data_IF_986616479422
#
_entry.id   IF_986616479422
#
_cell.length_a   1.000
_cell.length_b   1.000
_cell.length_c   1.000
_cell.angle_alpha   90.00
_cell.angle_beta   90.00
_cell.angle_gamma   90.00
#
_symmetry.space_group_name_H-M   'P 1'
#
loop_
_entity.id
_entity.type
_entity.pdbx_description
1 polymer ?
#
# COMPACT_ATOMS: atom_id res chain seq x y z
N UNK A 1 -30.31 10.01 3.85
CA UNK A 1 -31.16 9.07 3.66
C UNK A 1 -31.00 7.37 4.38
N UNK A 2 -30.85 6.96 5.15
CA UNK A 2 -30.78 6.09 5.54
C UNK A 2 -32.01 5.27 6.82
N UNK A 3 -32.67 4.57 6.23
CA UNK A 3 -33.71 3.96 7.31
C UNK A 3 -33.29 3.15 8.44
N UNK A 4 -33.88 3.38 9.47
CA UNK A 4 -33.33 2.54 10.77
C UNK A 4 -35.78 2.24 11.14
N UNK A 5 -35.47 1.08 10.91
CA UNK A 5 -37.06 0.40 11.71
C UNK A 5 -36.72 0.08 12.65
N UNK A 6 -37.23 0.78 13.48
CA UNK A 6 -37.72 0.41 15.17
C UNK A 6 -38.80 0.08 14.68
N UNK A 7 -39.02 -1.50 15.03
CA UNK A 7 -40.49 -2.41 15.30
C UNK A 7 -39.97 -2.51 16.83
N UNK A 8 -41.11 -2.05 17.59
CA UNK A 8 -41.24 -2.27 19.34
C UNK A 8 -41.08 -1.05 20.31
N UNK A 9 -41.58 -0.25 20.09
CA UNK A 9 -41.28 0.88 21.15
C UNK A 9 -42.20 0.28 23.09
N UNK A 10 -40.95 -0.49 23.24
CA UNK A 10 -41.34 -1.19 24.25
C UNK A 10 -40.07 -0.09 25.18
N UNK A 11 -40.67 0.23 26.63
CA UNK A 11 -40.44 0.80 27.74
C UNK A 11 -40.53 -0.10 28.71
N UNK A 12 -38.61 -0.80 29.18
CA UNK A 12 -38.75 -1.39 30.58
C UNK A 12 -38.33 -0.66 31.28
N UNK A 13 -39.45 -0.62 32.49
CA UNK A 13 -39.12 -0.20 34.17
C UNK A 13 -39.39 -1.57 35.17
N UNK A 14 -37.71 -1.42 35.44
CA UNK A 14 -37.88 -2.37 36.52
C UNK A 14 -38.14 -2.03 37.83
N UNK A 15 -39.14 -2.64 38.89
CA UNK A 15 -39.22 -2.34 40.39
C UNK A 15 -38.82 -3.52 41.15
N UNK A 16 -38.45 -3.24 42.27
CA UNK A 16 -37.91 -4.58 43.11
C UNK A 16 -39.22 -4.94 43.92
N UNK A 17 -39.68 -5.81 44.26
CA UNK A 17 -40.19 -6.58 45.29
C UNK A 17 -39.85 -8.00 45.73
N UNK A 18 -39.93 -7.95 47.15
CA UNK A 18 -39.20 -9.35 48.10
C UNK A 18 -37.69 -9.13 47.92
N UNK A 19 -37.02 -8.39 46.88
CA UNK A 19 -35.40 -8.17 46.78
C UNK A 19 -35.71 -8.59 45.15
N UNK A 20 -36.07 -9.31 44.58
CA UNK A 20 -36.63 -9.35 43.04
C UNK A 20 -36.78 -8.37 42.05
N UNK A 21 -36.01 -8.15 40.99
CA UNK A 21 -36.26 -7.29 40.32
C UNK A 21 -37.24 -7.78 39.17
N UNK A 22 -38.46 -7.47 39.20
CA UNK A 22 -40.04 -7.35 38.46
C UNK A 22 -39.41 -6.46 37.28
N UNK A 23 -39.55 -7.14 35.96
CA UNK A 23 -39.73 -5.97 34.33
C UNK A 23 -41.32 -5.97 34.58
N UNK A 24 -41.29 -4.48 34.38
CA UNK A 24 -43.20 -3.92 33.78
C UNK A 24 -42.58 -3.78 32.31
N UNK A 25 -43.81 -3.85 31.20
CA UNK A 25 -43.43 -3.64 29.61
C UNK A 25 -44.56 -2.80 29.70
N UNK A 26 -44.28 -1.53 29.49
CA UNK A 26 -45.35 -0.72 28.87
C UNK A 26 -44.99 -1.33 26.88
N UNK A 27 -46.70 -2.15 26.77
CA UNK A 27 -46.92 -1.83 24.93
C UNK A 27 -48.33 -1.37 24.88
N UNK A 28 -48.38 -0.10 23.89
CA UNK A 28 -49.63 0.63 23.87
C UNK A 28 -49.48 2.15 23.43
N UNK A 29 -48.68 2.37 22.70
CA UNK A 29 -48.29 3.75 21.84
C UNK A 29 -49.09 3.75 20.42
N UNK A 30 -49.48 4.42 19.94
CA UNK A 30 -49.95 4.39 18.41
C UNK A 30 -48.76 4.59 17.55
N UNK A 31 -48.57 3.77 16.56
CA UNK A 31 -47.73 4.24 15.95
C UNK A 31 -47.14 6.26 15.13
N UNK A 32 -46.34 6.49 15.84
CA UNK A 32 -46.15 7.72 15.81
C UNK A 32 -45.19 7.56 14.70
N UNK A 33 -45.04 8.14 12.87
CA UNK A 33 -44.29 8.39 11.66
C UNK A 33 -44.04 9.60 11.66
N UNK A 34 -42.74 10.15 12.40
CA UNK A 34 -42.32 11.15 11.90
C UNK A 34 -41.46 11.25 10.64
N UNK A 35 -42.54 12.34 9.73
CA UNK A 35 -41.80 12.50 8.95
C UNK A 35 -40.48 13.76 9.34
N UNK A 36 -39.12 13.10 8.84
CA UNK A 36 -38.07 13.98 9.22
C UNK A 36 -37.28 14.69 7.59
N UNK A 37 -37.44 15.31 7.11
CA UNK A 37 -36.43 16.40 6.27
C UNK A 37 -35.14 16.36 6.48
N UNK A 38 -34.21 15.57 5.49
CA UNK A 38 -32.37 15.71 6.01
C UNK A 38 -31.92 16.43 5.26
N UNK A 39 -31.50 17.31 5.26
CA UNK A 39 -30.30 18.36 4.43
C UNK A 39 -28.82 17.49 4.49
N UNK A 40 -28.55 17.31 3.38
CA UNK A 40 -27.21 16.62 3.21
C UNK A 40 -26.47 17.30 1.83
N UNK A 41 -25.19 17.46 2.73
CA UNK A 41 -24.25 18.12 1.62
C UNK A 41 -23.22 16.17 0.75
N UNK A 42 -23.20 16.56 -0.09
CA UNK A 42 -22.48 15.59 -0.99
C UNK A 42 -20.62 16.03 -1.71
N UNK A 43 -20.15 16.15 -0.05
CA UNK A 43 -18.92 16.69 -0.15
C UNK A 43 -17.63 15.78 0.97
N UNK A 44 -16.33 15.37 0.50
CA UNK A 44 -15.54 14.27 1.31
C UNK A 44 -15.83 14.94 2.88
N UNK A 45 -15.52 16.08 2.90
CA UNK A 45 -15.72 17.03 4.46
C UNK A 45 -16.92 16.14 5.23
N UNK A 46 -17.97 16.53 5.00
CA UNK A 46 -19.21 16.51 5.73
C UNK A 46 -19.67 14.74 6.01
N UNK A 47 -18.70 13.90 4.48
CA UNK A 47 -19.53 12.60 4.45
C UNK A 47 -18.62 11.61 5.31
N UNK A 48 -17.35 12.45 5.95
CA UNK A 48 -16.18 11.59 6.95
C UNK A 48 -16.77 12.15 8.16
N UNK A 49 -17.16 13.58 8.25
CA UNK A 49 -18.08 13.80 9.55
C UNK A 49 -18.96 13.26 9.95
N UNK A 50 -19.89 12.54 8.80
CA UNK A 50 -21.19 11.52 9.27
C UNK A 50 -20.62 10.38 10.03
N UNK A 51 -19.34 10.26 9.09
CA UNK A 51 -19.03 8.72 9.53
C UNK A 51 -18.51 8.75 10.82
N UNK A 52 -17.68 9.56 11.23
CA UNK A 52 -17.31 9.80 12.59
C UNK A 52 -18.34 9.95 13.37
N UNK A 53 -19.46 10.63 13.25
CA UNK A 53 -20.65 11.16 13.76
C UNK A 53 -21.15 9.81 14.15
N UNK A 54 -21.60 8.60 13.07
CA UNK A 54 -22.14 6.98 13.47
C UNK A 54 -21.06 6.50 14.92
N UNK A 55 -19.94 6.29 14.22
CA UNK A 55 -18.72 5.84 15.28
C UNK A 55 -18.74 6.38 17.07
N UNK A 56 -19.14 7.59 16.63
CA UNK A 56 -18.76 8.24 18.15
C UNK A 56 -20.66 8.22 18.92
N UNK A 57 -21.48 7.77 18.44
CA UNK A 57 -23.08 6.97 18.81
C UNK A 57 -22.23 5.94 19.24
N UNK A 58 -22.30 5.44 18.61
CA UNK A 58 -21.89 3.27 18.84
C UNK A 58 -21.13 3.20 20.24
N UNK A 59 -20.26 4.29 19.90
CA UNK A 59 -18.71 4.15 20.82
C UNK A 59 -19.10 4.90 22.26
N UNK A 60 -20.33 5.52 22.22
CA UNK A 60 -20.30 6.24 23.49
C UNK A 60 -21.94 5.51 24.06
N UNK A 61 -23.14 5.41 23.05
CA UNK A 61 -24.27 4.53 23.53
C UNK A 61 -23.96 3.25 24.20
N UNK A 62 -23.39 2.64 23.51
CA UNK A 62 -22.83 1.48 24.03
C UNK A 62 -23.96 0.51 23.60
N UNK A 63 -24.86 0.76 22.93
CA UNK A 63 -26.18 -0.43 22.79
C UNK A 63 -25.64 -2.00 22.94
N UNK A 64 -26.96 -2.79 23.45
CA UNK A 64 -26.45 -4.11 23.88
C UNK A 64 -27.62 -4.92 22.68
N UNK A 65 -26.60 -5.49 22.29
CA UNK A 65 -27.07 -6.40 20.97
C UNK A 65 -26.57 -8.40 21.65
N UNK A 66 -27.96 -8.84 20.97
CA UNK A 66 -28.10 -10.12 21.20
C UNK A 66 -28.97 -10.64 19.83
N UNK A 67 -28.66 -12.56 19.33
CA UNK A 67 -29.53 -12.82 18.52
C UNK A 67 -30.90 -12.92 19.20
N UNK A 68 -32.00 -13.20 18.43
CA UNK A 68 -33.23 -13.73 18.93
C UNK A 68 -33.28 -14.55 20.04
N UNK A 69 -32.58 -15.90 20.18
CA UNK A 69 -32.41 -16.58 21.29
C UNK A 69 -31.47 -16.01 21.84
N UNK A 70 -30.97 -14.91 22.55
CA UNK A 70 -30.55 -14.39 23.62
C UNK A 70 -29.06 -15.10 23.32
N UNK A 71 -28.60 -15.76 22.13
CA UNK A 71 -27.65 -15.73 22.09
C UNK A 71 -26.19 -15.01 20.91
N UNK A 72 -25.29 -15.41 20.67
CA UNK A 72 -23.91 -14.62 20.33
C UNK A 72 -24.14 -13.95 19.07
N UNK A 73 -23.71 -12.78 18.85
CA UNK A 73 -23.95 -12.22 17.42
C UNK A 73 -22.55 -12.30 16.54
N UNK A 74 -22.81 -12.65 15.33
CA UNK A 74 -21.84 -12.64 14.82
C UNK A 74 -20.63 -13.81 14.85
N UNK A 75 -20.52 -14.36 15.91
CA UNK A 75 -19.68 -15.52 16.69
C UNK A 75 -18.66 -14.45 16.82
N UNK A 76 -18.53 -13.27 17.53
CA UNK A 76 -17.54 -12.71 17.72
C UNK A 76 -17.02 -12.53 19.44
N UNK A 77 -18.49 -12.64 20.22
CA UNK A 77 -18.00 -12.98 21.73
C UNK A 77 -18.75 -14.28 22.36
N UNK A 78 -18.50 -14.62 23.45
CA UNK A 78 -19.06 -15.89 24.06
C UNK A 78 -20.51 -15.51 24.87
N UNK A 79 -21.03 -14.40 24.55
CA UNK A 79 -21.74 -13.93 25.81
C UNK A 79 -22.70 -12.29 25.38
N UNK A 80 -23.75 -12.30 24.81
CA UNK A 80 -24.41 -11.20 24.43
C UNK A 80 -23.73 -9.95 25.30
N UNK A 81 -23.43 -8.99 24.96
CA UNK A 81 -23.06 -7.78 25.25
C UNK A 81 -23.23 -6.28 24.75
N UNK A 82 -22.61 -5.05 24.90
CA UNK A 82 -22.54 -4.09 23.86
C UNK A 82 -21.58 -4.16 22.95
N UNK A 83 -21.61 -2.97 21.67
CA UNK A 83 -21.21 -3.61 20.67
C UNK A 83 -19.55 -2.84 21.03
N UNK A 84 -19.48 -2.46 21.87
CA UNK A 84 -17.87 -1.79 22.34
C UNK A 84 -16.77 -3.15 22.91
N UNK A 85 -17.95 -3.62 23.76
CA UNK A 85 -17.00 -5.01 23.94
C UNK A 85 -17.06 -6.35 23.11
N UNK A 86 -17.72 -6.20 22.28
CA UNK A 86 -17.88 -6.79 20.94
C UNK A 86 -17.08 -6.40 20.05
N UNK A 87 -16.99 -5.50 19.14
CA UNK A 87 -16.39 -4.78 18.21
C UNK A 87 -15.33 -3.82 18.27
N UNK A 88 -15.13 -3.62 19.66
CA UNK A 88 -13.89 -2.28 20.05
C UNK A 88 -13.07 -2.41 19.27
N UNK A 89 -12.19 -3.62 18.84
CA UNK A 89 -10.88 -3.69 18.05
C UNK A 89 -11.14 -2.99 16.77
N UNK A 90 -12.00 -3.75 16.55
CA UNK A 90 -13.32 -2.96 14.50
C UNK A 90 -13.37 -1.29 14.78
N UNK A 91 -13.98 -0.97 15.89
CA UNK A 91 -14.36 0.10 16.12
C UNK A 91 -13.11 1.23 15.78
N UNK A 92 -12.04 0.57 16.50
CA UNK A 92 -10.78 1.35 16.44
C UNK A 92 -9.96 1.29 15.38
N UNK A 93 -9.95 0.54 15.09
CA UNK A 93 -9.77 0.31 13.33
C UNK A 93 -10.75 1.61 12.60
N UNK A 94 -11.80 1.47 12.30
CA UNK A 94 -12.65 2.27 11.80
C UNK A 94 -12.25 3.58 11.87
N UNK A 95 -12.60 4.12 12.95
CA UNK A 95 -11.91 5.25 14.06
C UNK A 95 -10.67 5.72 13.47
N UNK A 96 -9.56 5.29 13.18
CA UNK A 96 -8.41 5.57 12.46
C UNK A 96 -8.67 5.30 10.94
N UNK A 97 -9.25 4.69 10.32
CA UNK A 97 -9.64 4.68 8.90
C UNK A 97 -10.17 6.18 8.59
N UNK A 98 -11.14 6.65 9.55
CA UNK A 98 -11.94 7.71 9.05
C UNK A 98 -10.94 9.05 9.59
N UNK A 99 -10.48 8.92 10.62
CA UNK A 99 -9.38 10.15 11.39
C UNK A 99 -7.73 10.48 9.81
N UNK A 100 -7.46 9.36 9.40
CA UNK A 100 -6.28 8.76 7.91
C UNK A 100 -6.73 9.67 7.30
N UNK A 101 -8.24 9.17 6.87
CA UNK A 101 -9.23 9.96 5.31
C UNK A 101 -9.48 10.98 5.47
N UNK A 102 -9.81 11.97 6.89
CA UNK A 102 -9.69 13.38 7.18
C UNK A 102 -8.54 14.16 6.94
N UNK A 103 -7.69 13.46 7.27
CA UNK A 103 -6.26 14.06 7.28
C UNK A 103 -5.74 14.36 5.95
N UNK A 104 -5.78 13.50 5.38
CA UNK A 104 -5.67 13.11 3.60
C UNK A 104 -6.27 13.90 2.72
N UNK A 105 -7.45 14.21 3.11
CA UNK A 105 -8.45 15.69 2.71
C UNK A 105 -7.79 16.63 3.21
N UNK A 106 -7.49 17.32 4.26
CA UNK A 106 -7.02 18.41 5.17
C UNK A 106 -5.92 18.50 4.01
N UNK A 107 -4.86 17.95 4.00
CA UNK A 107 -3.10 18.03 3.34
C UNK A 107 -3.40 18.20 1.93
N UNK A 108 -4.94 17.56 1.31
CA UNK A 108 -5.26 17.54 -0.24
C UNK A 108 -5.91 19.18 -0.35
N UNK A 109 -6.16 19.89 0.38
CA UNK A 109 -7.19 20.97 0.51
C UNK A 109 -5.65 21.58 0.81
N UNK A 110 -5.11 21.53 1.51
CA UNK A 110 -3.85 22.32 1.67
C UNK A 110 -3.18 22.67 0.22
N UNK A 111 -2.45 22.04 0.12
CA UNK A 111 -1.65 21.50 -1.04
C UNK A 111 -2.58 22.27 -2.54
N UNK A 112 -3.75 21.89 -3.22
CA UNK A 112 -4.58 22.60 -3.49
C UNK A 112 -4.72 24.16 -3.96
N UNK A 113 -4.52 24.14 -2.56
CA UNK A 113 -4.63 26.20 -1.95
C UNK A 113 -3.52 26.84 -2.76
N UNK A 114 -2.24 25.72 -2.77
CA UNK A 114 -0.72 26.33 -2.65
C UNK A 114 -0.29 26.32 -4.14
N UNK A 115 -1.76 25.37 -4.94
CA UNK A 115 -1.02 25.24 -6.19
C UNK A 115 -0.58 26.35 -7.52
N UNK A 116 0.49 26.51 -8.00
CA UNK A 116 1.34 27.08 -8.88
C UNK A 116 0.67 26.52 -10.80
N UNK A 117 0.04 27.15 -11.23
CA UNK A 117 -0.49 26.25 -12.03
C UNK A 117 0.41 25.96 -13.62
N UNK A 118 2.01 27.20 -13.25
CA UNK A 118 2.81 27.21 -13.82
C UNK A 118 4.41 26.58 -12.86
N UNK A 119 4.87 25.86 -13.05
CA UNK A 119 6.29 25.51 -12.68
C UNK A 119 7.14 26.51 -13.17
N UNK A 120 7.44 27.80 -13.22
CA UNK A 120 8.06 28.70 -14.00
C UNK A 120 9.86 28.38 -13.91
N UNK A 121 10.03 27.97 -15.09
CA UNK A 121 11.54 27.17 -15.68
C UNK A 121 12.35 28.39 -15.54
N UNK A 122 13.96 28.71 -14.99
CA UNK A 122 14.88 29.73 -15.69
C UNK A 122 14.56 29.49 -17.42
N UNK A 123 14.67 30.19 -18.22
CA UNK A 123 15.16 30.07 -19.34
C UNK A 123 16.64 29.90 -20.05
N UNK A 124 16.69 29.23 -20.77
CA UNK A 124 18.05 28.39 -20.68
C UNK A 124 18.91 28.03 -19.25
N UNK A 125 18.02 26.87 -18.38
CA UNK A 125 18.47 26.26 -17.04
C UNK A 125 19.30 25.09 -17.43
N UNK A 126 20.94 25.40 -16.78
CA UNK A 126 21.98 24.18 -16.97
C UNK A 126 22.04 23.77 -15.38
N UNK A 127 21.02 22.36 -15.52
CA UNK A 127 21.40 22.05 -13.87
C UNK A 127 22.77 21.47 -13.02
N UNK A 128 24.23 21.85 -14.13
CA UNK A 128 25.31 21.58 -13.78
C UNK A 128 25.69 23.28 -13.15
N UNK A 129 25.34 24.55 -13.90
CA UNK A 129 26.26 25.72 -13.66
C UNK A 129 25.01 26.41 -12.68
N UNK A 130 23.34 26.63 -13.40
CA UNK A 130 22.72 27.09 -12.56
C UNK A 130 22.55 27.53 -11.24
N UNK A 131 22.42 28.75 -10.48
CA UNK A 131 22.30 28.59 -9.34
C UNK A 131 21.20 28.64 -8.65
N UNK A 132 20.04 29.59 -9.51
CA UNK A 132 18.45 28.88 -9.26
C UNK A 132 17.88 28.00 -9.69
N UNK A 133 18.10 26.83 -8.61
CA UNK A 133 16.80 25.73 -8.45
C UNK A 133 15.65 25.81 -7.41
N UNK A 134 15.43 26.65 -7.65
CA UNK A 134 14.35 27.06 -6.61
C UNK A 134 12.68 26.37 -6.68
N UNK A 135 12.42 26.10 -8.39
CA UNK A 135 11.94 25.44 -8.81
C UNK A 135 11.56 23.93 -8.42
N UNK A 136 12.81 23.25 -8.54
CA UNK A 136 13.10 21.75 -8.16
C UNK A 136 12.92 21.84 -7.02
N UNK A 137 13.13 22.54 -5.75
CA UNK A 137 12.58 22.32 -4.27
C UNK A 137 11.67 22.32 -4.04
N UNK A 138 10.55 23.43 -4.68
CA UNK A 138 9.38 23.29 -5.15
C UNK A 138 8.58 22.22 -5.33
N UNK A 139 9.00 21.45 -6.41
CA UNK A 139 8.57 20.53 -6.95
C UNK A 139 9.08 18.77 -5.86
N UNK A 140 10.08 18.91 -5.46
CA UNK A 140 10.05 18.25 -4.55
C UNK A 140 8.90 18.55 -2.78
N UNK A 141 9.28 19.36 -2.81
CA UNK A 141 8.17 19.60 -1.11
C UNK A 141 6.58 19.19 -1.88
N UNK A 142 5.90 19.52 -2.98
CA UNK A 142 4.90 18.81 -3.31
C UNK A 142 4.64 17.67 -3.90
N UNK A 143 5.97 17.02 -3.91
CA UNK A 143 5.80 15.34 -3.94
C UNK A 143 6.27 15.27 -2.92
N UNK A 144 6.68 15.75 -1.52
CA UNK A 144 7.05 15.16 -0.46
C UNK A 144 5.13 14.65 0.10
N UNK A 145 4.53 16.02 -0.38
CA UNK A 145 3.27 16.35 0.19
C UNK A 145 2.38 15.32 -0.42
N UNK A 146 2.40 14.79 -1.51
CA UNK A 146 1.61 14.00 -1.84
C UNK A 146 2.34 12.78 -1.34
N UNK A 147 3.32 12.67 -1.63
CA UNK A 147 3.73 11.00 -0.87
C UNK A 147 2.67 10.80 0.31
N UNK A 148 2.75 11.85 1.23
CA UNK A 148 2.46 11.96 2.72
C UNK A 148 1.05 11.91 2.49
N UNK A 149 0.35 12.32 1.43
CA UNK A 149 -1.15 11.87 1.49
C UNK A 149 -1.95 10.30 0.72
N UNK A 150 -0.44 9.96 -0.16
CA UNK A 150 -0.70 8.36 -0.90
C UNK A 150 -0.51 7.61 0.53
N UNK A 151 0.46 7.87 1.26
CA UNK A 151 0.72 7.00 2.62
C UNK A 151 -0.50 6.94 3.68
N UNK A 152 -1.09 8.74 3.70
CA UNK A 152 -2.46 7.78 4.87
C UNK A 152 -3.91 7.53 3.65
N UNK A 153 -3.60 7.55 2.72
CA UNK A 153 -4.32 6.56 1.98
C UNK A 153 -4.53 4.88 2.28
N UNK A 154 -3.05 4.91 2.07
CA UNK A 154 -2.59 3.28 2.08
C UNK A 154 -2.89 3.01 3.77
N UNK A 155 -2.63 3.77 4.78
CA UNK A 155 -3.24 3.63 5.98
C UNK A 155 -4.55 3.46 5.87
N UNK A 156 -5.52 3.73 5.25
CA UNK A 156 -6.49 3.48 5.87
C UNK A 156 -7.11 2.21 5.30
N UNK A 157 -6.91 1.48 4.28
CA UNK A 157 -6.60 0.12 3.85
C UNK A 157 -5.99 -0.52 4.55
N UNK A 158 -4.50 -0.64 5.08
CA UNK A 158 -4.09 -1.11 6.16
C UNK A 158 -4.88 -1.32 7.63
N UNK A 159 -5.60 -0.19 8.28
CA UNK A 159 -6.49 0.36 8.91
C UNK A 159 -7.39 -1.37 9.09
N UNK A 160 -8.09 -1.06 7.69
CA UNK A 160 -9.30 -2.19 7.37
C UNK A 160 -8.63 -3.55 6.96
N UNK A 161 -7.73 -3.61 6.37
CA UNK A 161 -6.82 -5.27 7.13
C UNK A 161 -6.56 -5.27 8.47
N UNK A 162 -6.32 -4.59 9.25
CA UNK A 162 -5.96 -5.09 10.56
C UNK A 162 -7.30 -5.53 11.61
N UNK A 163 -8.54 -5.27 10.66
CA UNK A 163 -9.71 -5.94 11.51
C UNK A 163 -9.38 -7.55 11.82
N UNK A 164 -9.84 -8.36 12.53
CA UNK A 164 -9.72 -9.36 13.54
C UNK A 164 -11.02 -10.28 13.05
N UNK A 165 -10.96 -11.32 12.66
CA UNK A 165 -12.20 -12.28 12.58
C UNK A 165 -12.32 -12.12 11.96
N UNK A 166 -14.26 -13.17 11.45
CA UNK A 166 -14.95 -12.92 10.39
C UNK A 166 -15.62 -11.72 10.40
N UNK A 167 -15.75 -10.87 10.97
CA UNK A 167 -16.42 -9.49 10.65
C UNK A 167 -15.61 -8.61 9.84
N UNK A 168 -14.09 -8.90 9.17
CA UNK A 168 -13.47 -8.46 8.57
C UNK A 168 -14.25 -8.94 7.27
N UNK A 169 -13.98 -9.84 6.97
CA UNK A 169 -14.92 -10.57 5.38
C UNK A 169 -16.42 -10.58 5.46
N UNK A 170 -17.11 -10.04 6.84
CA UNK A 170 -18.50 -9.84 6.89
C UNK A 170 -19.02 -8.12 6.08
N UNK A 171 -17.88 -7.52 6.64
CA UNK A 171 -17.59 -5.64 6.24
C UNK A 171 -17.24 -5.78 5.02
N UNK A 172 -16.51 -6.25 4.26
CA UNK A 172 -15.89 -6.71 3.07
C UNK A 172 -16.63 -6.66 1.58
N UNK A 173 -17.35 -8.24 2.21
CA UNK A 173 -18.31 -8.61 1.29
C UNK A 173 -19.71 -8.22 1.11
N UNK A 174 -20.52 -8.65 0.26
CA UNK A 174 -21.99 -8.75 -0.18
C UNK A 174 -22.35 -9.99 0.16
N UNK A 175 -23.22 -10.67 1.13
CA UNK A 175 -23.08 -11.96 0.95
C UNK A 175 -24.62 -12.58 0.57
N UNK A 176 -25.49 -11.51 0.42
CA UNK A 176 -26.90 -11.29 0.26
C UNK A 176 -26.96 -10.10 -0.74
N UNK A 177 -27.92 -9.85 -1.99
CA UNK A 177 -28.36 -8.95 -2.58
C UNK A 177 -27.08 -8.62 -3.23
N UNK A 178 -27.56 -7.14 -3.43
CA UNK A 178 -26.70 -5.95 -4.22
C UNK A 178 -25.99 -5.25 -3.45
N UNK A 179 -24.68 -5.11 -3.50
CA UNK A 179 -24.03 -3.64 -2.74
C UNK A 179 -24.56 -2.13 -3.20
N UNK A 180 -24.77 -1.68 -2.06
CA UNK A 180 -25.47 -0.17 -1.96
C UNK A 180 -27.34 -0.65 -2.11
N UNK A 181 -28.11 -1.65 -1.97
CA UNK A 181 -29.10 -2.15 -1.67
C UNK A 181 -29.01 -2.77 -0.47
N UNK A 182 -30.43 -1.79 0.33
CA UNK A 182 -30.78 -2.49 1.87
C UNK A 182 -32.19 -3.18 1.01
N UNK A 183 -32.06 -4.51 1.88
CA UNK A 183 -33.13 -5.73 1.71
C UNK A 183 -32.76 -6.58 3.23
N UNK A 184 -34.09 -7.32 3.18
CA UNK A 184 -34.46 -7.69 4.40
C UNK A 184 -33.16 -9.09 4.33
N UNK A 185 -32.14 -9.20 3.55
CA UNK A 185 -31.12 -10.50 3.49
C UNK A 185 -29.73 -9.64 3.67
N UNK A 186 -29.64 -8.24 3.79
CA UNK A 186 -28.23 -7.75 4.00
C UNK A 186 -27.87 -7.64 5.31
N UNK A 187 -28.31 -8.34 6.37
CA UNK A 187 -27.71 -8.37 7.63
C UNK A 187 -26.53 -9.56 7.75
N UNK A 188 -25.52 -8.93 8.47
CA UNK A 188 -24.76 -10.07 8.78
C UNK A 188 -23.64 -10.04 7.33
N UNK A 189 -23.52 -8.55 7.14
CA UNK A 189 -22.83 -8.33 5.24
C UNK A 189 -22.94 -6.54 5.75
N UNK A 190 -21.83 -6.39 4.79
CA UNK A 190 -21.31 -4.75 4.79
C UNK A 190 -22.06 -4.16 3.84
N UNK A 191 -22.42 -5.14 2.68
CA UNK A 191 -22.89 -4.45 1.24
C UNK A 191 -22.63 -2.37 0.85
N UNK A 192 -21.31 -2.46 0.99
CA UNK A 192 -20.86 -0.97 0.68
C UNK A 192 -19.63 -0.87 -0.42
N UNK A 193 -19.77 -1.62 -0.85
CA UNK A 193 -18.61 -2.07 -2.30
C UNK A 193 -17.40 -1.82 -1.11
N UNK A 194 -17.05 -2.41 0.13
CA UNK A 194 -16.04 -1.92 0.41
C UNK A 194 -14.38 -2.84 -0.21
N UNK A 195 -15.06 -4.20 -0.71
CA UNK A 195 -14.22 -4.98 -1.56
C UNK A 195 -13.28 -4.34 -2.94
N UNK A 196 -14.74 -4.08 -3.36
CA UNK A 196 -14.40 -3.06 -5.04
C UNK A 196 -13.58 -1.54 -4.63
N UNK A 197 -14.09 -1.11 -3.28
CA UNK A 197 -13.02 -0.03 -2.67
C UNK A 197 -11.94 0.00 -2.70
N UNK A 198 -11.47 -0.98 -1.63
CA UNK A 198 -10.01 -1.31 -1.12
C UNK A 198 -9.08 -1.59 -2.34
N UNK A 199 -9.77 -2.65 -3.13
CA UNK A 199 -9.05 -2.67 -4.52
C UNK A 199 -8.58 -1.56 -5.09
N UNK A 200 -9.52 -0.54 -5.48
CA UNK A 200 -9.47 0.38 -5.86
C UNK A 200 -8.08 1.48 -5.36
N UNK A 201 -8.70 1.51 -4.21
CA UNK A 201 -7.62 2.60 -3.47
C UNK A 201 -6.09 1.67 -3.17
N UNK A 202 -6.12 0.56 -3.14
CA UNK A 202 -4.82 0.27 -3.37
C UNK A 202 -4.07 0.20 -4.60
N UNK A 203 -4.80 -0.28 -5.61
CA UNK A 203 -4.28 0.31 -6.93
C UNK A 203 -3.49 1.58 -7.54
N UNK A 204 -4.87 2.69 -7.02
CA UNK A 204 -4.58 3.92 -7.10
C UNK A 204 -3.37 4.38 -6.24
N UNK A 205 -3.02 3.88 -5.04
CA UNK A 205 -1.87 4.43 -4.07
C UNK A 205 -0.67 3.54 -4.98
N UNK A 206 -0.63 2.37 -5.29
CA UNK A 206 0.68 1.72 -6.00
C UNK A 206 1.08 2.66 -7.31
N UNK A 207 0.04 2.90 -7.95
CA UNK A 207 -0.11 3.78 -8.90
C UNK A 207 0.75 5.15 -9.45
N UNK A 208 0.01 6.58 -8.28
CA UNK A 208 -0.17 7.50 -8.23
C UNK A 208 1.82 7.43 -7.37
N UNK A 209 1.51 6.47 -6.59
CA UNK A 209 3.08 6.59 -5.51
C UNK A 209 4.27 6.39 -6.39
N UNK A 210 4.55 5.46 -7.30
CA UNK A 210 5.18 4.96 -8.29
C UNK A 210 5.64 6.92 -9.14
N UNK A 211 4.28 7.67 -9.88
CA UNK A 211 4.86 9.36 -10.65
C UNK A 211 5.45 9.64 -9.32
N UNK A 212 5.04 10.08 -7.89
CA UNK A 212 5.55 10.68 -6.74
C UNK A 212 6.90 10.16 -6.20
N UNK A 213 7.30 9.66 -6.60
CA UNK A 213 8.97 8.70 -6.15
C UNK A 213 9.45 9.08 -7.75
N UNK A 214 8.95 9.41 -8.73
CA UNK A 214 9.69 9.59 -10.29
C UNK A 214 10.03 11.28 -9.90
N UNK A 215 9.33 11.72 -9.63
CA UNK A 215 9.41 13.55 -9.36
C UNK A 215 9.71 13.95 -8.40
N UNK A 216 10.05 12.77 -7.04
CA UNK A 216 11.18 13.26 -5.59
C UNK A 216 12.39 12.76 -6.50
N UNK A 217 12.51 11.90 -6.86
CA UNK A 217 14.15 11.53 -7.97
C UNK A 217 14.60 12.66 -8.92
N UNK A 218 13.82 12.94 -9.44
CA UNK A 218 14.04 14.08 -10.30
C UNK A 218 14.24 15.18 -9.93
N UNK A 219 13.36 15.88 -8.92
CA UNK A 219 14.14 16.93 -8.29
C UNK A 219 15.29 17.24 -7.11
N UNK A 220 15.24 15.74 -6.53
CA UNK A 220 16.32 15.67 -5.93
C UNK A 220 17.87 15.49 -6.72
N UNK A 221 17.50 14.70 -7.69
CA UNK A 221 18.61 15.08 -8.97
C UNK A 221 18.81 16.36 -9.56
N UNK A 222 18.21 17.15 -9.70
CA UNK A 222 18.30 18.51 -10.01
C UNK A 222 18.71 19.32 -9.23
N UNK A 223 18.60 19.66 -7.89
CA UNK A 223 19.00 19.84 -6.93
C UNK A 223 20.74 19.22 -6.61
N UNK A 224 20.53 18.37 -6.96
CA UNK A 224 22.14 17.56 -6.49
C UNK A 224 22.49 17.24 -7.47
N UNK A 225 22.59 17.52 -8.65
CA UNK A 225 22.79 17.52 -9.94
C UNK A 225 24.80 17.25 -9.87
N UNK A 226 25.52 18.07 -9.74
CA UNK A 226 26.89 17.91 -9.67
C UNK A 226 27.03 16.36 -9.19
N UNK A 227 26.58 15.93 -7.62
CA UNK A 227 26.69 14.81 -7.32
C UNK A 227 26.41 13.43 -7.97
N UNK A 228 25.16 13.64 -8.71
CA UNK A 228 24.53 12.56 -8.96
C UNK A 228 25.50 12.52 -10.62
N UNK A 229 25.54 13.69 -11.60
CA UNK A 229 26.79 13.21 -12.26
C UNK A 229 28.10 12.67 -11.90
N UNK A 230 28.70 13.40 -10.63
CA UNK A 230 30.27 12.23 -10.02
C UNK A 230 29.96 10.99 -9.95
N UNK A 231 28.45 10.42 -9.78
CA UNK A 231 28.23 9.36 -8.74
C UNK A 231 28.39 8.21 -10.19
N UNK A 232 27.54 8.80 -11.43
CA UNK A 232 27.16 8.16 -12.41
C UNK A 232 28.39 8.30 -13.79
N UNK A 233 29.17 9.00 -13.22
CA UNK A 233 30.74 9.35 -13.58
C UNK A 233 32.18 7.80 -12.66
N UNK A 234 31.44 7.42 -11.72
CA UNK A 234 31.82 6.33 -11.07
C UNK A 234 31.47 5.43 -11.17
N UNK A 235 30.18 5.42 -11.24
CA UNK A 235 29.51 4.33 -11.70
C UNK A 235 29.72 3.15 -13.15
N UNK A 236 30.22 4.46 -14.31
CA UNK A 236 30.95 4.36 -15.21
C UNK A 236 32.02 3.56 -15.76
N UNK A 237 33.07 4.40 -14.65
CA UNK A 237 34.13 3.74 -14.71
C UNK A 237 34.13 2.13 -13.97
N UNK A 238 33.80 2.07 -12.29
CA UNK A 238 33.59 0.67 -11.27
C UNK A 238 32.81 -0.35 -12.64
N UNK A 239 32.25 -0.05 -13.35
CA UNK A 239 31.53 -1.21 -14.43
C UNK A 239 32.57 -1.55 -15.67
N UNK A 240 33.31 -0.76 -16.02
CA UNK A 240 34.24 -1.01 -17.31
C UNK A 240 35.35 -1.47 -16.71
N UNK A 241 35.67 -0.71 -15.04
CA UNK A 241 36.96 -1.89 -14.32
C UNK A 241 36.52 -3.25 -13.52
N UNK A 242 34.89 -3.46 -13.29
CA UNK A 242 34.71 -4.64 -13.02
C UNK A 242 34.70 -5.67 -13.77
N UNK A 243 34.39 -5.31 -15.49
CA UNK A 243 33.98 -6.22 -16.58
C UNK A 243 35.95 -6.82 -16.99
N UNK A 244 36.71 -5.49 -17.16
CA UNK A 244 38.00 -5.63 -17.37
C UNK A 244 38.63 -6.97 -16.21
N UNK A 245 38.27 -7.42 -15.13
CA UNK A 245 38.89 -8.25 -14.43
C UNK A 245 38.22 -9.34 -14.58
N UNK A 246 37.00 -9.57 -15.43
CA UNK A 246 36.59 -11.19 -15.48
C UNK A 246 37.31 -11.66 -16.81
N UNK A 247 37.40 -12.65 -16.32
CA UNK A 247 38.06 -13.98 -17.23
C UNK A 247 37.44 -14.46 -18.79
N UNK A 248 38.01 -13.96 -19.91
CA UNK A 248 37.65 -14.03 -21.15
C UNK A 248 36.41 -12.46 -21.39
N UNK A 249 35.78 -11.81 -20.55
CA UNK A 249 35.05 -10.69 -21.03
C UNK A 249 35.63 -10.17 -22.23
N UNK A 250 36.73 -10.29 -23.29
CA UNK A 250 37.30 -8.92 -24.07
C UNK A 250 36.09 -8.37 -24.81
N UNK A 251 34.42 -9.63 -25.24
CA UNK A 251 33.54 -8.81 -25.83
C UNK A 251 32.72 -7.47 -24.96
N UNK A 252 33.41 -8.00 -24.18
CA UNK A 252 32.07 -7.18 -22.91
C UNK A 252 32.93 -5.37 -22.65
N UNK A 253 33.67 -5.27 -23.01
CA UNK A 253 34.90 -4.37 -21.95
C UNK A 253 34.39 -2.55 -23.01
N UNK A 254 34.59 -1.82 -22.22
CA UNK A 254 33.38 -0.64 -22.69
C UNK A 254 32.67 -0.72 -22.99
N UNK A 255 31.97 -1.47 -21.81
CA UNK A 255 30.05 -1.30 -22.07
C UNK A 255 29.56 -0.25 -22.22
N UNK A 256 30.05 0.85 -21.36
CA UNK A 256 29.60 1.83 -21.01
C UNK A 256 31.09 3.20 -21.33
N UNK A 257 30.42 4.16 -21.77
CA UNK A 257 31.42 5.51 -22.40
C UNK A 257 30.35 6.79 -21.82
N UNK A 258 31.32 7.74 -21.56
CA UNK A 258 31.08 8.75 -21.25
C UNK A 258 32.11 9.92 -22.11
N UNK A 259 31.67 10.66 -22.55
CA UNK A 259 32.58 12.07 -24.10
C UNK A 259 31.91 13.21 -23.73
N UNK A 260 32.23 14.37 -24.00
CA UNK A 260 32.21 15.40 -24.39
C UNK A 260 31.42 15.69 -25.35
N UNK A 261 30.00 15.81 -25.76
CA UNK A 261 28.81 16.18 -26.54
C UNK A 261 29.69 18.06 -26.73
N UNK A 262 29.75 18.44 -28.44
CA UNK A 262 30.22 19.77 -28.42
C UNK A 262 28.57 20.51 -28.45
N UNK A 263 27.33 20.06 -28.74
CA UNK A 263 26.08 20.51 -28.57
C UNK A 263 25.58 20.79 -27.18
N UNK A 264 26.28 20.08 -26.21
CA UNK A 264 25.64 19.93 -25.11
C UNK A 264 26.26 21.14 -23.92
N UNK A 265 25.46 21.66 -22.73
CA UNK A 265 25.84 22.55 -22.41
C UNK A 265 26.67 22.55 -21.19
N UNK A 266 27.79 23.78 -21.21
CA UNK A 266 29.03 23.09 -20.44
C UNK A 266 28.57 22.70 -18.86
N UNK A 267 30.23 22.14 -19.04
CA UNK A 267 29.64 21.04 -17.55
C UNK A 267 29.09 19.44 -17.33
N UNK A 268 28.59 19.29 -18.66
CA UNK A 268 27.54 17.99 -19.26
C UNK A 268 28.71 17.23 -20.09
N UNK A 269 28.88 15.77 -19.49
CA UNK A 269 29.07 14.83 -20.23
C UNK A 269 28.16 13.83 -21.04
N UNK A 270 28.13 13.59 -22.33
CA UNK A 270 27.06 12.69 -22.26
C UNK A 270 27.32 10.78 -22.07
N UNK A 271 26.92 10.15 -21.50
CA UNK A 271 26.71 8.95 -20.85
C UNK A 271 26.05 7.99 -21.57
N UNK A 272 26.70 6.60 -22.32
CA UNK A 272 26.40 6.11 -23.25
C UNK A 272 26.37 4.87 -22.52
N UNK A 273 25.47 3.29 -22.83
CA UNK A 273 25.39 2.18 -22.67
C UNK A 273 25.29 1.32 -24.08
N UNK A 274 26.25 0.31 -24.50
CA UNK A 274 26.40 -0.36 -25.22
C UNK A 274 25.18 -1.37 -24.80
N UNK A 275 23.72 -1.41 -25.24
CA UNK A 275 22.65 -2.19 -24.98
C UNK A 275 23.07 -3.72 -25.77
N UNK A 276 23.71 -3.97 -26.68
CA UNK A 276 23.85 -5.10 -27.36
C UNK A 276 25.00 -6.03 -26.09
N UNK A 277 26.03 -5.59 -25.99
CA UNK A 277 26.91 -5.97 -24.48
C UNK A 277 25.65 -5.85 -23.26
N UNK A 278 25.24 -5.09 -22.84
CA UNK A 278 24.58 -5.33 -21.81
C UNK A 278 23.32 -6.47 -21.62
N UNK A 279 23.04 -6.61 -23.06
CA UNK A 279 22.05 -7.86 -23.48
C UNK A 279 22.79 -9.62 -23.08
N UNK A 280 24.25 -9.04 -23.60
CA UNK A 280 25.09 -10.54 -23.97
C UNK A 280 24.91 -10.74 -22.26
N UNK A 281 25.81 -9.95 -21.89
CA UNK A 281 25.80 -9.76 -19.90
C UNK A 281 24.77 -10.14 -18.91
N UNK A 282 23.67 -10.06 -19.73
CA UNK A 282 22.55 -10.33 -18.73
C UNK A 282 22.02 -11.43 -18.90
N UNK A 283 22.47 -12.48 -20.21
CA UNK A 283 22.78 -13.61 -20.36
C UNK A 283 23.28 -14.60 -19.69
N UNK A 284 24.39 -13.72 -20.31
CA UNK A 284 25.44 -14.60 -19.28
C UNK A 284 25.14 -14.59 -17.79
N UNK A 285 25.12 -13.80 -17.23
CA UNK A 285 24.74 -13.43 -15.41
C UNK A 285 23.14 -14.71 -15.21
N UNK A 286 22.57 -14.60 -16.04
CA UNK A 286 21.03 -15.67 -15.79
C UNK A 286 21.54 -17.01 -15.92
N UNK A 287 22.24 -17.23 -16.92
CA UNK A 287 22.54 -18.56 -16.85
C UNK A 287 24.13 -19.05 -15.59
N UNK A 288 24.66 -18.33 -15.42
CA UNK A 288 25.53 -18.68 -14.47
C UNK A 288 25.04 -18.75 -13.37
N UNK A 289 23.55 -17.75 -13.05
CA UNK A 289 22.80 -17.82 -12.04
C UNK A 289 21.94 -19.08 -11.65
N UNK A 290 21.98 -19.88 -13.01
CA UNK A 290 21.26 -21.40 -13.07
C UNK A 290 22.34 -22.06 -12.84
N UNK A 291 23.24 -22.01 -12.83
CA UNK A 291 24.51 -23.32 -12.58
C UNK A 291 24.49 -23.76 -11.65
N UNK A 292 24.54 -25.41 -10.97
CA UNK A 292 24.01 -26.04 -10.07
C UNK A 292 25.34 -26.34 -9.06
N UNK A 293 26.68 -26.18 -10.04
CA UNK A 293 27.72 -25.83 -9.11
C UNK A 293 27.87 -24.67 -8.94
N UNK A 294 27.21 -24.09 -8.62
CA UNK A 294 27.78 -22.27 -7.63
C UNK A 294 27.74 -22.07 -6.53
N UNK A 295 27.32 -23.65 -5.71
CA UNK A 295 27.22 -23.66 -4.34
C UNK A 295 28.03 -25.17 -3.82
N UNK A 296 28.95 -25.33 -5.16
CA UNK A 296 30.09 -26.13 -4.76
C UNK A 296 31.47 -26.02 -4.81
N UNK A 297 31.73 -25.55 -3.34
CA UNK A 297 33.43 -25.00 -3.01
C UNK A 297 33.80 -25.34 -3.60
N UNK A 298 34.92 -24.55 -4.13
CA UNK A 298 36.30 -24.91 -4.52
C UNK A 298 37.11 -25.71 -3.63
N UNK A 299 37.01 -26.93 -3.23
CA UNK A 299 37.88 -27.67 -2.60
C UNK A 299 39.29 -27.17 -3.08
N UNK A 300 39.95 -26.21 -1.87
CA UNK A 300 41.13 -25.56 -2.17
C UNK A 300 42.24 -26.52 -2.38
N UNK A 301 43.19 -26.27 -3.78
CA UNK A 301 43.85 -27.35 -4.43
C UNK A 301 45.31 -26.90 -3.69
N UNK A 302 45.60 -27.24 -2.35
CA UNK A 302 47.20 -27.38 -1.66
C UNK A 302 48.03 -27.83 -2.21
N UNK A 303 48.50 -27.26 -2.99
CA UNK A 303 50.18 -28.00 -4.05
C UNK A 303 50.62 -28.80 -2.95
N UNK A 304 50.38 -30.28 -3.42
CA UNK A 304 51.16 -31.40 -3.67
C UNK A 304 52.60 -31.66 -2.68
N UNK A 305 53.00 -32.24 -1.46
CA UNK A 305 53.90 -32.96 -1.17
C UNK A 305 53.07 -34.72 -0.35
N UNK A 306 53.59 -35.86 -1.48
CA UNK A 306 53.71 -37.20 -0.93
C UNK A 306 52.63 -37.69 -0.85
N UNK A 307 52.63 -38.85 -1.55
CA UNK A 307 51.70 -39.93 -1.51
C UNK A 307 50.13 -40.13 -1.70
N UNK A 308 49.47 -40.77 -2.58
CA UNK A 308 48.56 -41.28 -2.74
C UNK A 308 47.69 -41.34 -1.44
N UNK A 309 46.01 -40.29 -1.63
CA UNK A 309 45.13 -41.13 -1.09
C UNK A 309 43.65 -40.10 -2.02
N UNK A 310 42.55 -41.23 -2.50
CA UNK A 310 41.99 -40.46 -3.46
C UNK A 310 40.92 -39.52 -3.13
N UNK A 311 40.83 -38.50 -3.22
CA UNK A 311 39.58 -37.89 -3.55
C UNK A 311 38.68 -38.68 -4.65
N UNK A 312 37.73 -39.33 -4.31
CA UNK A 312 36.76 -39.71 -5.32
C UNK A 312 35.87 -38.37 -6.05
N UNK A 313 35.91 -38.81 -7.03
CA UNK A 313 34.87 -38.19 -7.86
C UNK A 313 34.12 -39.41 -8.59
N UNK A 314 33.09 -39.81 -7.79
CA UNK A 314 32.44 -41.29 -7.73
C UNK A 314 30.60 -40.77 -7.84
N UNK A 315 30.92 -40.67 -9.13
CA UNK A 315 29.28 -41.26 -10.36
C UNK A 315 28.44 -40.11 -10.00
N UNK A 316 27.98 -38.85 -10.78
CA UNK A 316 26.75 -38.88 -10.92
C UNK A 316 27.05 -37.99 -12.70
N UNK A 317 27.77 -39.24 -12.81
CA UNK A 317 27.31 -38.66 -15.09
C UNK A 317 26.68 -39.51 -15.69
N UNK A 318 25.01 -39.91 -15.70
CA UNK A 318 24.23 -40.82 -15.81
C UNK A 318 23.11 -40.05 -15.17
N UNK A 319 22.50 -39.36 -16.35
CA UNK A 319 21.19 -39.12 -16.78
C UNK A 319 20.58 -38.13 -17.62
N UNK A 320 21.38 -37.24 -18.45
CA UNK A 320 21.27 -36.66 -19.53
C UNK A 320 20.93 -37.14 -20.30
N UNK A 321 21.00 -38.24 -21.28
CA UNK A 321 20.42 -38.71 -22.31
C UNK A 321 19.09 -39.41 -22.47
N UNK A 322 18.54 -39.21 -23.52
CA UNK A 322 16.60 -39.57 -23.70
C UNK A 322 16.21 -40.96 -24.52
N UNK A 323 15.63 -41.39 -23.89
CA UNK A 323 15.17 -42.91 -24.04
C UNK A 323 14.72 -42.86 -25.75
N UNK A 324 15.42 -43.69 -26.96
CA UNK A 324 15.09 -43.53 -28.32
C UNK A 324 13.82 -44.58 -28.16
N UNK A 325 12.79 -44.45 -28.69
CA UNK A 325 11.68 -45.51 -28.63
C UNK A 325 12.31 -46.35 -29.89
N UNK A 326 11.98 -47.81 -29.96
CA UNK A 326 11.35 -48.44 -31.47
C UNK A 326 10.55 -49.23 -30.27
#
# INVERSE_FOLDING_TARGET
>A
NYKTTTQNNIIEHYYTENGKEIPTSYSGGSSFSPTIQLTYHNNAEYLLQQAATIMQVLTTQKPHVQTSNGGKAWGLSSTPGNVVDIFGPSFNAINEMIKNAQTALAKTQQLNANENAQITQPDNFNPYTSKNKQFAQEMLNRAEAQAEILNLAQQVANNFHSIQGPIQGDLEQCKAGSAGVITNNTWGSGCAFVKETLNSLEQHTAYYGNQVNQDRALAQTILNFKEALSTLNKDSKAINNGISNLPNAKPLQNMTHAAQNPNSPEGLLTYSLDTNKYNQFQTIAQELGKNPFRRIGVIDYQNNNGAMNGIGVQAGYKQFFGKKRN
#
